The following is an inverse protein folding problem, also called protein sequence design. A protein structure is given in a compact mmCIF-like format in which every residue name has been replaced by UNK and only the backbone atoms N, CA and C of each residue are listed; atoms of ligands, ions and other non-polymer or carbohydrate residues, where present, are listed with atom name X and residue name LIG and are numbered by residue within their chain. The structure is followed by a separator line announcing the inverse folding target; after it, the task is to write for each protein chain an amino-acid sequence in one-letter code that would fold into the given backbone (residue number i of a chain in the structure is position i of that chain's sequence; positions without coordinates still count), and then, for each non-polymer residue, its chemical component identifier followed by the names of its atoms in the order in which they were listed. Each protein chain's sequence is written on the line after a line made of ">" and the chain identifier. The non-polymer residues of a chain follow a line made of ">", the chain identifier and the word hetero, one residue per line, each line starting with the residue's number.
data_IF_702672511326
#
_entry.id   IF_702672511326
#
_cell.length_a   1.000
_cell.length_b   1.000
_cell.length_c   1.000
_cell.angle_alpha   90.00
_cell.angle_beta   90.00
_cell.angle_gamma   90.00
#
_symmetry.space_group_name_H-M   'P 1'
#
loop_
_entity.id
_entity.type
_entity.pdbx_description
1 polymer ?
#
# COMPACT_ATOMS: atom_id res chain seq x y z
N UNK A 1 -10.39 -9.78 5.63
CA UNK A 1 -10.40 -8.53 5.19
C UNK A 1 -11.41 -8.74 4.20
N UNK A 2 -12.13 -7.69 4.33
CA UNK A 2 -12.88 -7.18 2.78
C UNK A 2 -12.22 -6.15 2.07
N UNK A 3 -12.62 -5.76 0.65
CA UNK A 3 -12.20 -4.78 0.16
C UNK A 3 -12.54 -3.30 0.73
N UNK A 4 -13.48 -3.55 1.01
CA UNK A 4 -14.58 -1.86 2.12
C UNK A 4 -13.60 -2.06 3.25
N UNK A 5 -13.19 -2.86 4.12
CA UNK A 5 -12.43 -2.53 5.44
C UNK A 5 -11.16 -2.47 5.25
N UNK A 6 -10.25 -2.87 4.19
CA UNK A 6 -9.22 -2.32 3.60
C UNK A 6 -9.52 -1.17 3.10
N UNK A 7 -9.67 -0.43 2.21
CA UNK A 7 -9.90 1.18 1.48
C UNK A 7 -10.10 1.55 3.19
N UNK A 8 -10.79 1.17 4.20
CA UNK A 8 -10.86 2.35 5.06
C UNK A 8 -9.73 2.35 6.02
N UNK A 9 -9.19 1.02 5.98
CA UNK A 9 -7.88 1.48 6.93
C UNK A 9 -6.96 2.33 6.26
N UNK A 10 -6.54 1.66 4.98
CA UNK A 10 -6.10 2.57 3.84
C UNK A 10 -6.05 4.51 4.20
N UNK A 11 -7.43 4.51 4.09
CA UNK A 11 -7.75 6.06 4.35
C UNK A 11 -7.28 6.71 5.54
N UNK A 12 -7.36 5.94 6.63
CA UNK A 12 -6.86 6.33 7.91
C UNK A 12 -5.57 6.28 8.27
N UNK A 13 -5.13 5.41 7.51
CA UNK A 13 -2.92 5.32 7.01
C UNK A 13 -2.68 6.57 6.47
N UNK A 14 -3.54 7.22 5.36
CA UNK A 14 -2.91 8.34 4.78
C UNK A 14 -3.42 9.25 5.60
N UNK A 15 -4.30 9.22 6.04
CA UNK A 15 -4.53 10.76 7.15
C UNK A 15 -3.40 10.37 8.31
N UNK A 16 -3.11 9.77 8.93
CA UNK A 16 -1.69 8.79 9.89
C UNK A 16 -0.56 9.79 9.70
N UNK A 17 -0.42 9.19 7.91
CA UNK A 17 0.77 9.68 7.17
C UNK A 17 1.14 11.11 7.05
N UNK A 18 0.09 11.89 6.85
CA UNK A 18 -0.50 13.21 6.06
C UNK A 18 0.13 13.36 4.69
N UNK A 19 -0.36 12.27 4.12
CA UNK A 19 -0.43 12.17 2.58
C UNK A 19 -2.14 12.23 2.57
N UNK A 20 -1.75 13.10 1.49
CA UNK A 20 -2.96 13.76 0.66
C UNK A 20 -3.38 12.56 -0.92
N UNK A 21 -4.54 12.06 -0.83
CA UNK A 21 -4.78 10.75 -1.67
C UNK A 21 -6.17 11.10 -1.29
N UNK A 22 -6.77 9.47 -2.40
CA UNK A 22 -7.96 9.12 -2.33
C UNK A 22 -7.58 7.56 -2.65
N UNK A 23 -8.87 6.47 -2.04
CA UNK A 23 -8.82 4.96 -2.43
C UNK A 23 -9.99 4.66 -2.77
N UNK A 24 -9.99 4.16 -4.03
CA UNK A 24 -11.13 4.02 -4.92
C UNK A 24 -10.69 1.92 -4.72
N UNK A 25 -11.97 1.19 -4.58
CA UNK A 25 -12.12 0.09 -4.84
C UNK A 25 -12.00 -0.17 -6.75
N UNK A 26 -11.69 -1.24 -7.13
CA UNK A 26 -11.29 -1.41 -8.85
C UNK A 26 -11.78 -3.32 -8.68
N UNK A 27 -12.20 -3.88 -9.78
CA UNK A 27 -12.73 -5.19 -9.93
C UNK A 27 -11.60 -6.40 -8.94
N UNK A 28 -10.57 -5.69 -9.48
CA UNK A 28 -9.19 -7.07 -8.66
C UNK A 28 -8.56 -6.26 -7.13
N UNK A 29 -8.87 -5.50 -6.99
CA UNK A 29 -8.25 -4.78 -5.65
C UNK A 29 -8.64 -3.40 -5.48
N UNK A 30 -7.66 -2.78 -5.02
CA UNK A 30 -7.51 -1.26 -4.76
C UNK A 30 -6.82 0.09 -5.49
N UNK A 31 -7.03 1.40 -5.84
CA UNK A 31 -6.14 2.00 -6.18
C UNK A 31 -5.68 3.11 -5.04
N UNK A 32 -4.75 3.27 -4.64
CA UNK A 32 -4.69 4.80 -4.22
C UNK A 32 -3.98 6.22 -4.98
N UNK A 33 -4.78 7.28 -5.46
CA UNK A 33 -4.20 8.08 -6.28
C UNK A 33 -3.82 9.00 -5.27
N UNK A 34 -2.58 9.48 -5.31
CA UNK A 34 -1.71 10.63 -4.88
C UNK A 34 -1.18 11.54 -5.88
N UNK A 35 -0.60 13.05 -5.08
CA UNK A 35 0.50 13.59 -5.77
C UNK A 35 1.70 12.58 -6.67
N UNK A 36 1.86 11.87 -6.05
CA UNK A 36 3.02 11.30 -6.23
C UNK A 36 2.46 9.94 -7.45
N UNK A 37 1.24 10.30 -7.51
CA UNK A 37 0.93 9.11 -8.35
C UNK A 37 -0.09 7.93 -8.06
N UNK A 38 -0.34 6.99 -8.87
CA UNK A 38 -1.14 5.76 -8.38
C UNK A 38 -0.83 4.32 -7.85
N UNK A 39 -0.98 3.91 -6.50
CA UNK A 39 -0.27 2.32 -6.65
C UNK A 39 -2.03 1.53 -6.23
N UNK A 40 -0.94 0.42 -6.61
CA UNK A 40 -2.12 -0.26 -7.60
C UNK A 40 -2.22 -1.44 -5.90
N UNK A 41 -2.95 -2.05 -5.74
CA UNK A 41 -3.32 -2.98 -4.41
C UNK A 41 -4.28 -4.15 -5.33
N UNK A 42 -3.76 -5.50 -5.25
CA UNK A 42 -4.33 -5.98 -5.85
C UNK A 42 -4.37 -8.22 -4.86
N UNK A 43 -5.94 -8.29 -5.15
CA UNK A 43 -5.57 -9.59 -3.93
C UNK A 43 -5.16 -10.53 -4.92
N UNK A 44 -4.22 -11.46 -4.26
CA UNK A 44 -3.53 -12.68 -4.21
C UNK A 44 -4.38 -13.54 -4.89
N UNK A 45 -4.35 -14.17 -5.51
CA UNK A 45 -5.28 -16.02 -5.69
C UNK A 45 -5.23 -17.17 -4.53
N UNK A 46 -5.89 -17.34 -4.10
CA UNK A 46 -6.05 -18.25 -2.76
C UNK A 46 -5.26 -19.83 -2.77
N UNK A 47 -4.20 -19.87 -3.72
CA UNK A 47 -3.36 -21.11 -4.28
C UNK A 47 -2.23 -20.40 -3.98
N UNK A 48 -1.79 -19.43 -4.11
CA UNK A 48 -0.32 -18.66 -3.74
C UNK A 48 0.06 -17.93 -2.35
N UNK A 49 -1.05 -19.21 -1.19
CA UNK A 49 -1.03 -18.20 -0.26
C UNK A 49 1.04 -18.57 -0.10
N UNK A 50 2.19 -18.25 1.41
CA UNK A 50 1.23 -17.43 2.46
C UNK A 50 1.04 -15.81 2.02
N UNK A 51 1.01 -15.64 -0.11
CA UNK A 51 0.62 -14.25 -0.13
C UNK A 51 -0.87 -13.86 -0.87
N UNK A 52 -0.86 -13.06 0.09
CA UNK A 52 -2.31 -12.07 0.13
C UNK A 52 -2.43 -11.13 -0.70
N UNK A 53 -1.43 -10.01 -1.17
CA UNK A 53 -1.54 -9.40 -1.76
C UNK A 53 -0.60 -9.01 -3.02
N UNK A 54 -0.87 -8.69 -3.98
CA UNK A 54 0.04 -7.93 -4.74
C UNK A 54 -0.20 -6.23 -4.44
N UNK A 55 1.52 -5.70 -4.62
CA UNK A 55 1.07 -3.93 -4.99
C UNK A 55 2.25 -3.47 -5.57
N UNK A 56 1.77 -2.46 -6.60
CA UNK A 56 2.51 -1.75 -7.92
C UNK A 56 2.61 -0.83 -6.97
N UNK A 57 3.97 0.38 -7.04
CA UNK A 57 4.03 1.87 -6.77
C UNK A 57 4.22 2.28 -7.99
N UNK A 58 3.97 3.79 -8.05
CA UNK A 58 4.29 4.62 -9.66
C UNK A 58 5.57 4.16 -10.42
N UNK A 59 6.46 4.33 -9.06
CA UNK A 59 8.18 4.21 -9.35
C UNK A 59 8.45 2.64 -10.40
N UNK A 60 7.96 1.78 -10.01
CA UNK A 60 7.51 0.76 -10.21
C UNK A 60 7.18 0.32 -11.31
N UNK A 61 6.17 0.93 -11.91
CA UNK A 61 5.07 0.66 -12.71
C UNK A 61 5.88 1.20 -14.10
N UNK A 62 6.45 3.15 -13.36
CA UNK A 62 7.40 3.55 -14.80
C UNK A 62 8.26 2.94 -15.43
N UNK A 63 9.10 1.98 -14.26
CA UNK A 63 9.88 1.52 -14.50
C UNK A 63 9.87 -0.13 -15.30
N UNK A 64 8.46 -0.02 -15.66
CA UNK A 64 8.12 -1.51 -16.28
C UNK A 64 8.27 -3.13 -15.24
N UNK A 65 8.24 -2.87 -14.28
CA UNK A 65 8.67 -3.47 -13.06
C UNK A 65 7.57 -4.25 -12.54
N UNK A 66 7.03 -5.62 -12.05
CA UNK A 66 6.17 -6.32 -12.00
C UNK A 66 6.13 -5.84 -10.31
N UNK A 67 4.90 -6.03 -10.23
CA UNK A 67 3.95 -6.04 -8.29
C UNK A 67 4.90 -7.01 -7.78
N UNK A 68 4.79 -6.63 -6.44
CA UNK A 68 5.37 -7.30 -4.82
C UNK A 68 4.38 -8.04 -4.54
N UNK A 69 4.70 -9.09 -3.95
CA UNK A 69 4.43 -9.76 -3.34
C UNK A 69 3.91 -9.23 -1.59
N UNK A 70 2.86 -8.77 -0.90
CA UNK A 70 2.59 -8.81 0.59
C UNK A 70 1.92 -10.22 0.87
N UNK A 71 2.71 -10.76 2.08
CA UNK A 71 2.05 -11.93 2.55
C UNK A 71 1.29 -11.72 3.97
N UNK A 72 1.33 -10.42 4.39
CA UNK A 72 0.31 -9.77 5.45
C UNK A 72 -0.10 -8.14 5.03
N UNK A 73 -0.94 -7.71 6.42
CA UNK A 73 -1.07 -6.21 5.90
C UNK A 73 -0.10 -5.35 6.85
N UNK A 74 0.55 -5.81 7.41
CA UNK A 74 1.94 -5.57 8.43
C UNK A 74 2.37 -4.92 6.92
N UNK A 75 3.06 -6.04 6.49
CA UNK A 75 3.94 -5.83 4.99
C UNK A 75 3.42 -5.03 4.37
N UNK A 76 2.62 -5.03 3.28
CA UNK A 76 1.71 -4.28 3.09
C UNK A 76 1.63 -2.64 3.58
N UNK A 77 1.34 -2.28 4.57
CA UNK A 77 1.60 -0.58 4.91
C UNK A 77 2.73 -0.08 5.17
N UNK A 78 3.86 -1.63 5.96
CA UNK A 78 5.16 -0.80 5.26
C UNK A 78 5.45 -0.83 4.35
N UNK A 79 5.68 -1.36 3.63
CA UNK A 79 6.25 -1.07 1.98
C UNK A 79 5.14 -0.15 1.13
N UNK A 80 4.15 0.46 1.85
CA UNK A 80 3.23 1.53 0.93
C UNK A 80 3.71 2.92 1.76
N UNK A 81 3.71 2.64 3.07
CA UNK A 81 4.31 4.00 3.61
C UNK A 81 5.99 4.39 3.45
N UNK A 82 6.66 3.54 2.87
CA UNK A 82 7.89 3.65 2.76
C UNK A 82 8.15 4.51 1.36
N UNK A 83 6.94 3.93 0.50
CA UNK A 83 7.05 4.68 -0.62
C UNK A 83 6.32 5.77 -1.26
N UNK A 84 5.59 6.10 -0.21
CA UNK A 84 5.23 7.42 -0.13
C UNK A 84 5.33 8.36 0.73
N UNK A 85 6.10 8.27 2.08
CA UNK A 85 6.59 9.08 2.38
C UNK A 85 8.01 8.98 2.36
N UNK A 86 8.71 8.43 1.03
CA UNK A 86 9.94 8.05 0.23
C UNK A 86 11.28 9.60 0.24
N UNK A 87 10.50 10.27 0.66
CA UNK A 87 11.93 11.33 0.46
C UNK A 87 12.50 11.90 1.80
N UNK A 88 11.79 11.38 2.75
CA UNK A 88 11.62 11.72 4.41
C UNK A 88 11.52 10.24 5.40
N UNK A 89 12.03 9.34 5.55
CA UNK A 89 12.20 8.74 6.53
C UNK A 89 12.71 9.24 7.44
N UNK A 90 11.81 9.84 8.30
CA UNK A 90 12.02 10.18 9.62
C UNK A 90 11.89 8.56 10.16
N UNK A 91 12.82 7.89 10.87
CA UNK A 91 12.56 6.91 11.32
C UNK A 91 11.78 6.75 12.93
N UNK A 92 10.68 6.19 12.49
CA UNK A 92 9.64 5.95 13.90
C UNK A 92 10.62 4.94 15.01
N UNK A 93 11.44 6.59 16.14
CA UNK A 93 11.39 6.18 17.04
C UNK A 93 10.44 5.67 17.91
N UNK A 94 10.21 4.23 18.11
CA UNK A 94 9.19 3.67 18.69
C UNK A 94 10.20 3.84 20.17
N UNK A 95 9.49 4.51 21.45
CA UNK A 95 10.13 5.16 22.11
C UNK A 95 10.67 3.70 22.78
N UNK A 96 12.17 4.63 23.26
CA UNK A 96 13.29 3.65 24.13
C UNK A 96 12.54 3.77 25.72
N UNK A 97 11.94 3.14 26.68
CA UNK A 97 11.73 3.04 28.19
C UNK A 97 12.77 2.17 28.62
#
# INVERSE_FOLDING_TARGET
>A
MTDAQLRGLLLDCLKLWAVRGTVAVRDDGLVIETVDGAFIITRAPADLRPVRWFYQTPERAAAGRTARAAPSIVALLSALRNAMAGAGGDRLRVGGG
#
